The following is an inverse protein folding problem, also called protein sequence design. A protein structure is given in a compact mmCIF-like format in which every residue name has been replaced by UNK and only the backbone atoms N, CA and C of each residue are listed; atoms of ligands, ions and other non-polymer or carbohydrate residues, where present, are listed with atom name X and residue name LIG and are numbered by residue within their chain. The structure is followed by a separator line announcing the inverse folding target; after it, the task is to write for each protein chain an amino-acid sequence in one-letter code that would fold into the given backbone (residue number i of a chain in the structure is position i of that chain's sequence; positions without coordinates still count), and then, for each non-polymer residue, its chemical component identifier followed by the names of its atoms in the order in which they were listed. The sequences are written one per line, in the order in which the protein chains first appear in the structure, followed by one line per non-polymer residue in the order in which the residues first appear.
data_IF_070767513980
#
_entry.id   IF_070767513980
#
_cell.length_a   1.000
_cell.length_b   1.000
_cell.length_c   1.000
_cell.angle_alpha   90.00
_cell.angle_beta   90.00
_cell.angle_gamma   90.00
#
_symmetry.space_group_name_H-M   'P 1'
#
loop_
_entity.id
_entity.type
_entity.pdbx_description
1 polymer ?
#
# COMPACT_ATOMS: atom_id res chain seq x y z
N UNK A 1 25.48 -11.44 -25.86
CA UNK A 1 24.08 -10.39 -25.20
C UNK A 1 24.23 -11.43 -24.07
N UNK A 2 24.43 -10.53 -23.33
CA UNK A 2 23.87 -10.95 -21.81
C UNK A 2 22.71 -11.27 -21.51
N UNK A 3 22.20 -12.63 -21.09
CA UNK A 3 20.95 -13.22 -20.54
C UNK A 3 20.48 -11.91 -19.56
N UNK A 4 19.27 -11.66 -19.92
CA UNK A 4 18.67 -10.78 -18.84
C UNK A 4 18.22 -11.38 -17.71
N UNK A 5 19.18 -11.01 -16.64
CA UNK A 5 18.67 -11.18 -15.01
C UNK A 5 17.44 -11.39 -14.73
N UNK A 6 16.58 -12.54 -14.93
CA UNK A 6 15.15 -12.16 -14.04
C UNK A 6 14.94 -11.91 -12.93
N UNK A 7 16.17 -11.54 -12.21
CA UNK A 7 15.95 -11.04 -10.86
C UNK A 7 16.51 -10.05 -10.67
N UNK A 8 16.83 -9.16 -11.43
CA UNK A 8 17.43 -7.72 -11.51
C UNK A 8 16.19 -7.14 -11.12
N UNK A 9 15.08 -7.25 -11.40
CA UNK A 9 14.54 -6.20 -11.28
C UNK A 9 12.75 -7.30 -10.22
N UNK A 10 13.29 -6.74 -8.71
CA UNK A 10 12.86 -7.50 -7.45
C UNK A 10 12.01 -6.79 -6.56
N UNK A 11 10.90 -7.42 -6.03
CA UNK A 11 10.16 -6.38 -5.27
C UNK A 11 10.38 -7.20 -4.27
N UNK A 12 9.96 -6.45 -2.60
CA UNK A 12 9.98 -6.89 -1.69
C UNK A 12 8.61 -7.08 -1.01
N UNK A 13 7.95 -7.88 -0.43
CA UNK A 13 6.47 -7.38 0.13
C UNK A 13 6.95 -8.01 1.88
N UNK A 14 6.41 -6.97 2.21
CA UNK A 14 6.54 -7.24 3.97
C UNK A 14 5.05 -7.86 4.72
N UNK A 15 4.83 -8.51 4.74
CA UNK A 15 3.85 -9.53 5.59
C UNK A 15 3.76 -9.20 6.95
N UNK A 16 2.53 -8.04 7.18
CA UNK A 16 1.63 -7.67 8.33
C UNK A 16 0.59 -8.92 8.89
N UNK A 17 0.86 -9.96 8.20
CA UNK A 17 0.14 -10.82 8.72
C UNK A 17 -1.56 -11.02 7.68
N UNK A 18 -1.48 -10.20 6.57
CA UNK A 18 -2.61 -10.28 6.05
C UNK A 18 -3.04 -11.32 4.86
N UNK A 19 -4.38 -12.06 5.25
CA UNK A 19 -4.89 -12.97 4.44
C UNK A 19 -4.66 -13.42 2.63
N UNK A 20 -4.33 -11.56 2.40
CA UNK A 20 -3.89 -11.98 0.98
C UNK A 20 -2.34 -11.46 0.34
N UNK A 21 -1.82 -12.09 1.43
CA UNK A 21 -0.36 -11.31 1.14
C UNK A 21 0.50 -12.44 0.36
N UNK A 22 -0.04 -13.58 0.19
CA UNK A 22 0.39 -14.81 -0.68
C UNK A 22 -0.36 -14.05 -2.27
N UNK A 23 -1.45 -14.14 -1.99
CA UNK A 23 -2.01 -13.13 -3.55
C UNK A 23 -1.46 -12.13 -4.02
N UNK A 24 -1.04 -11.26 -3.17
CA UNK A 24 0.10 -10.00 -3.59
C UNK A 24 1.45 -10.67 -4.38
N UNK A 25 1.71 -11.27 -4.14
CA UNK A 25 2.83 -12.01 -4.42
C UNK A 25 2.79 -12.66 -5.46
N UNK A 26 2.20 -13.56 -5.71
CA UNK A 26 1.35 -14.11 -7.20
C UNK A 26 1.12 -13.19 -8.05
N UNK A 27 0.44 -11.99 -7.92
CA UNK A 27 0.29 -11.17 -8.58
C UNK A 27 1.36 -10.47 -9.22
N UNK A 28 2.28 -10.09 -8.43
CA UNK A 28 3.89 -9.65 -8.78
C UNK A 28 4.57 -10.65 -9.62
N UNK A 29 4.17 -11.67 -9.19
CA UNK A 29 4.80 -12.81 -10.87
C UNK A 29 3.99 -12.89 -11.64
N UNK A 30 2.84 -13.00 -11.57
CA UNK A 30 1.92 -12.83 -13.32
C UNK A 30 2.12 -11.55 -13.76
N UNK A 31 2.86 -10.89 -13.13
CA UNK A 31 3.33 -9.70 -14.32
C UNK A 31 4.82 -9.67 -14.50
N UNK A 32 5.05 -11.01 -14.32
CA UNK A 32 6.77 -11.17 -14.93
C UNK A 32 8.07 -11.02 -13.77
N UNK A 33 7.50 -10.59 -13.00
CA UNK A 33 8.51 -9.59 -12.07
C UNK A 33 9.08 -10.69 -10.51
N UNK A 34 10.49 -10.82 -10.04
CA UNK A 34 10.76 -11.88 -9.65
C UNK A 34 10.07 -11.33 -7.96
N UNK A 35 9.68 -11.65 -7.07
CA UNK A 35 9.26 -11.03 -5.54
C UNK A 35 9.52 -12.85 -4.31
N UNK A 36 10.08 -11.56 -3.06
CA UNK A 36 9.94 -12.53 -2.23
C UNK A 36 9.03 -12.04 -0.73
N UNK A 37 8.33 -12.50 -0.20
CA UNK A 37 7.47 -12.32 1.13
C UNK A 37 8.56 -12.49 2.45
N UNK A 38 9.02 -11.35 3.34
CA UNK A 38 9.52 -11.28 4.80
C UNK A 38 8.47 -10.73 5.58
N UNK A 39 8.65 -11.46 6.37
CA UNK A 39 8.03 -10.59 7.76
C UNK A 39 8.30 -9.23 7.82
N UNK A 40 7.38 -8.58 8.31
CA UNK A 40 7.43 -7.16 8.46
C UNK A 40 8.59 -6.40 9.55
N UNK A 41 9.47 -7.27 10.21
CA UNK A 41 10.04 -6.99 11.34
C UNK A 41 11.36 -7.66 10.74
N UNK A 42 11.45 -7.69 9.49
CA UNK A 42 12.86 -8.09 8.89
C UNK A 42 13.77 -6.76 8.84
N UNK A 43 15.55 -7.45 9.22
CA UNK A 43 16.58 -6.61 9.67
C UNK A 43 16.86 -5.86 8.21
N UNK A 44 17.62 -4.27 8.51
CA UNK A 44 17.98 -3.60 8.00
C UNK A 44 19.30 -4.29 6.99
N UNK A 45 20.15 -4.59 7.09
CA UNK A 45 20.67 -5.75 5.95
C UNK A 45 20.10 -6.65 5.50
N UNK A 46 19.32 -7.58 6.09
CA UNK A 46 18.69 -8.27 4.87
C UNK A 46 17.91 -7.49 3.76
N UNK A 47 17.46 -6.51 4.24
CA UNK A 47 17.12 -5.14 3.60
C UNK A 47 17.56 -4.44 2.53
N UNK A 48 18.82 -4.49 2.65
CA UNK A 48 19.81 -4.11 2.07
C UNK A 48 20.75 -4.79 0.86
N UNK A 49 20.79 -6.24 1.41
CA UNK A 49 21.25 -7.46 0.61
C UNK A 49 20.61 -7.40 -0.24
N UNK A 50 18.66 -7.81 0.14
CA UNK A 50 18.20 -8.11 -1.13
C UNK A 50 18.07 -6.82 -1.77
N UNK A 51 18.63 -5.27 -1.38
CA UNK A 51 18.46 -5.13 -2.87
C UNK A 51 17.14 -4.32 -3.73
N UNK A 52 16.03 -4.01 -3.05
CA UNK A 52 14.38 -4.35 -4.12
C UNK A 52 14.41 -3.13 -4.84
N UNK A 53 13.52 -3.40 -6.22
CA UNK A 53 13.61 -2.42 -6.80
C UNK A 53 12.31 -1.50 -6.79
N UNK A 54 11.15 -2.09 -5.41
CA UNK A 54 10.26 -1.31 -5.05
C UNK A 54 9.84 -2.48 -3.76
N UNK A 55 8.83 -2.06 -2.62
CA UNK A 55 8.25 -2.58 -1.84
C UNK A 55 6.53 -2.46 -1.52
N UNK A 56 6.17 -3.44 -1.27
CA UNK A 56 4.73 -3.50 -0.52
C UNK A 56 4.97 -3.68 0.29
N UNK A 57 4.33 -3.10 1.44
CA UNK A 57 3.42 -3.08 2.83
C UNK A 57 2.23 -3.71 2.66
N UNK A 58 1.89 -4.76 3.27
CA UNK A 58 0.49 -5.65 2.83
C UNK A 58 -0.28 -5.10 4.14
N UNK A 59 -1.38 -5.58 3.73
CA UNK A 59 -2.43 -5.27 4.97
C UNK A 59 -2.13 -6.29 5.74
N UNK A 60 -2.98 -5.93 7.04
CA UNK A 60 -2.85 -7.34 8.55
C UNK A 60 -4.14 -7.03 8.91
N UNK A 61 -4.25 -8.21 10.07
CA UNK A 61 -5.85 -7.91 10.86
C UNK A 61 -5.79 -6.88 11.85
N UNK A 62 -4.34 -6.49 12.39
CA UNK A 62 -4.57 -5.59 13.47
C UNK A 62 -4.90 -4.03 12.91
N UNK A 63 -5.26 -3.59 14.53
CA UNK A 63 -5.31 -1.90 14.29
C UNK A 63 -3.65 -1.34 14.36
N UNK A 64 -3.57 -0.41 13.89
CA UNK A 64 -1.99 0.43 13.91
C UNK A 64 -2.48 1.35 15.32
N UNK A 65 -3.31 1.24 16.28
CA UNK A 65 -3.69 1.76 17.62
C UNK A 65 -3.12 0.22 18.42
N UNK A 66 -3.66 -0.42 18.38
CA UNK A 66 -3.16 -1.99 18.93
C UNK A 66 -2.20 -2.29 18.68
N UNK A 67 -1.62 -2.77 17.89
CA UNK A 67 -0.55 -3.20 17.43
C UNK A 67 0.82 -1.94 17.15
N UNK A 68 1.13 -1.01 17.84
CA UNK A 68 2.00 0.08 17.92
C UNK A 68 3.32 -0.57 17.75
N UNK A 69 3.73 -1.52 17.71
CA UNK A 69 4.68 -2.06 17.59
C UNK A 69 5.31 -3.07 16.56
N UNK A 70 4.05 -3.05 15.09
CA UNK A 70 4.03 -3.74 14.25
C UNK A 70 4.31 -2.90 12.93
N UNK A 71 5.34 -2.42 12.77
CA UNK A 71 5.84 -1.46 12.18
C UNK A 71 7.09 -1.73 11.11
N UNK A 72 6.71 -1.30 9.85
CA UNK A 72 7.54 -1.22 9.22
C UNK A 72 9.38 -0.48 9.41
N UNK A 73 10.32 -1.57 9.20
CA UNK A 73 11.43 -0.89 9.51
C UNK A 73 12.08 0.41 8.92
N UNK A 74 12.40 1.36 9.80
CA UNK A 74 12.72 2.73 9.12
C UNK A 74 13.34 2.62 7.67
N UNK A 75 14.25 1.90 7.82
CA UNK A 75 15.40 1.67 6.19
C UNK A 75 14.21 1.66 5.15
N UNK A 76 13.08 1.07 5.21
CA UNK A 76 12.02 0.87 4.03
C UNK A 76 11.99 2.13 3.31
N UNK A 77 11.74 3.39 4.17
CA UNK A 77 11.02 4.43 3.27
C UNK A 77 12.78 5.66 3.18
N UNK A 78 13.90 5.26 3.58
CA UNK A 78 15.23 5.53 3.41
C UNK A 78 16.00 5.27 1.97
N UNK A 79 15.06 3.77 1.78
CA UNK A 79 16.13 3.23 0.59
C UNK A 79 16.00 4.12 -0.87
N UNK A 80 14.81 5.02 -1.07
CA UNK A 80 15.11 5.71 -2.20
C UNK A 80 14.32 5.18 -3.46
N UNK A 81 13.61 3.68 -2.85
CA UNK A 81 12.56 3.02 -3.71
C UNK A 81 11.23 3.19 -3.44
N UNK A 82 10.51 3.02 -4.93
CA UNK A 82 8.92 3.13 -4.39
C UNK A 82 7.90 2.00 -3.48
N UNK A 83 7.57 2.67 -2.31
CA UNK A 83 6.97 2.07 -1.15
C UNK A 83 5.70 2.15 -1.95
N UNK A 84 5.08 0.93 -1.63
CA UNK A 84 3.28 0.52 -1.80
C UNK A 84 2.79 0.02 -0.62
N UNK A 85 1.87 0.93 -0.06
CA UNK A 85 1.01 0.84 0.87
C UNK A 85 -0.34 -0.07 1.31
N UNK A 86 -0.70 -0.93 1.91
CA UNK A 86 -2.31 -1.18 1.14
C UNK A 86 -2.71 -2.01 2.77
N UNK A 87 -3.63 -0.91 2.61
CA UNK A 87 -4.55 -0.98 3.99
C UNK A 87 -3.58 -1.00 5.21
N UNK A 88 -3.09 -1.71 5.75
CA UNK A 88 -2.25 -1.70 7.38
C UNK A 88 -1.70 -0.97 6.78
N UNK A 89 -0.74 -1.47 5.69
CA UNK A 89 0.70 -1.20 5.16
C UNK A 89 0.50 0.31 4.64
N UNK A 90 -0.58 0.95 4.46
CA UNK A 90 -0.92 2.93 4.10
C UNK A 90 -0.85 3.11 5.59
N UNK A 91 -1.39 2.96 6.36
CA UNK A 91 -1.84 3.45 7.72
C UNK A 91 -0.56 3.02 8.87
N UNK A 92 0.49 2.25 8.70
CA UNK A 92 1.60 2.39 9.26
C UNK A 92 2.74 2.91 8.37
N UNK A 93 2.77 3.43 7.16
CA UNK A 93 3.29 4.31 6.52
C UNK A 93 2.99 5.71 7.24
N UNK A 94 1.71 5.78 6.80
CA UNK A 94 1.24 7.27 7.21
C UNK A 94 1.38 7.67 8.66
N UNK A 95 1.46 7.02 9.51
CA UNK A 95 1.49 7.00 11.02
C UNK A 95 3.71 7.72 11.48
N UNK A 96 3.85 6.20 10.39
CA UNK A 96 5.49 6.67 10.47
C UNK A 96 6.02 8.06 9.85
N UNK A 97 5.36 8.35 8.88
CA UNK A 97 5.61 9.48 8.35
C UNK A 97 5.15 10.69 8.12
N UNK A 98 4.54 10.65 9.95
CA UNK A 98 4.13 12.18 10.79
C UNK A 98 2.27 12.40 10.34
N UNK A 99 2.00 11.66 9.68
CA UNK A 99 0.29 11.35 9.65
C UNK A 99 -0.72 11.12 10.80
N UNK A 100 -1.86 10.82 10.40
CA UNK A 100 -2.73 10.34 11.70
C UNK A 100 -3.50 9.69 11.13
N UNK A 101 -3.91 8.22 11.91
CA UNK A 101 -4.48 7.48 11.67
C UNK A 101 -5.94 7.69 12.49
N UNK A 102 -6.65 7.04 12.61
CA UNK A 102 -7.99 6.95 13.86
C UNK A 102 -8.85 5.54 13.34
N UNK A 103 -8.94 5.15 14.42
CA UNK A 103 -10.00 4.28 14.39
C UNK A 103 -11.31 4.72 14.18
N UNK A 104 -12.07 4.19 12.77
CA UNK A 104 -13.35 4.16 12.48
C UNK A 104 -14.44 3.58 12.79
N UNK A 105 -15.38 4.28 13.55
CA UNK A 105 -16.59 3.45 14.43
C UNK A 105 -17.60 2.32 13.21
N UNK A 106 -17.26 2.79 11.66
CA UNK A 106 -17.89 1.62 11.06
C UNK A 106 -16.75 1.24 10.15
N UNK A 107 -16.57 0.14 10.38
CA UNK A 107 -15.44 -0.78 9.69
C UNK A 107 -16.36 -1.31 8.58
N UNK A 108 -15.32 -0.92 7.33
CA UNK A 108 -15.78 -1.11 5.79
C UNK A 108 -14.88 -2.89 5.26
N UNK A 109 -15.81 -3.68 5.46
CA UNK A 109 -14.99 -4.61 4.71
C UNK A 109 -16.08 -5.34 3.27
N UNK A 110 -15.57 -4.68 2.20
CA UNK A 110 -16.76 -5.28 0.71
C UNK A 110 -15.97 -4.30 -0.07
N UNK A 111 -17.40 -3.94 -0.96
CA UNK A 111 -16.78 -4.07 -2.30
C UNK A 111 -17.64 -2.25 -2.19
N UNK A 112 -16.66 -1.26 -2.38
CA UNK A 112 -16.89 0.24 -2.69
C UNK A 112 -16.55 0.85 -3.72
N UNK A 113 -17.19 1.91 -4.39
CA UNK A 113 -16.57 2.89 -5.53
C UNK A 113 -15.61 3.79 -4.69
N UNK A 114 -14.81 3.81 -5.33
CA UNK A 114 -13.66 4.68 -4.51
C UNK A 114 -13.52 5.72 -5.90
N UNK A 115 -13.50 7.11 -5.65
CA UNK A 115 -13.61 8.45 -6.77
C UNK A 115 -11.66 8.53 -7.15
N UNK A 116 -11.02 7.74 -7.96
CA UNK A 116 -10.06 8.67 -8.44
C UNK A 116 -9.99 9.76 -8.52
N UNK A 117 -9.04 10.81 -8.50
CA UNK A 117 -8.23 11.85 -8.89
C UNK A 117 -7.80 12.28 -10.06
N UNK A 118 -6.96 10.70 -10.62
CA UNK A 118 -6.22 11.32 -12.02
C UNK A 118 -5.31 11.40 -12.02
N UNK A 119 -4.55 11.90 -11.27
CA UNK A 119 -3.51 12.88 -11.19
C UNK A 119 -1.95 12.21 -10.48
N UNK A 120 -2.43 10.90 -10.05
CA UNK A 120 -0.73 9.97 -9.15
C UNK A 120 -0.68 9.23 -10.58
N UNK A 121 0.42 8.80 -10.63
CA UNK A 121 0.98 8.04 -11.52
C UNK A 121 0.52 6.75 -11.22
N UNK A 122 0.08 5.83 -10.16
CA UNK A 122 -0.56 4.97 -9.97
C UNK A 122 -2.11 4.52 -10.43
N UNK A 123 -2.65 6.08 -10.15
CA UNK A 123 -4.00 5.88 -10.64
C UNK A 123 -4.51 6.03 -11.93
N UNK A 124 -3.38 6.74 -12.70
CA UNK A 124 -3.42 7.02 -14.04
C UNK A 124 -4.02 6.21 -15.48
N UNK A 125 -5.15 6.58 -15.60
CA UNK A 125 -5.98 5.64 -16.79
C UNK A 125 -6.18 4.64 -16.71
N UNK A 126 -6.57 4.61 -15.29
CA UNK A 126 -7.94 3.59 -14.50
C UNK A 126 -9.01 3.76 -14.10
N UNK A 127 -9.83 3.51 -14.66
CA UNK A 127 -11.14 3.86 -14.72
C UNK A 127 -12.24 2.44 -14.92
N UNK A 128 -13.49 2.16 -13.87
CA UNK A 128 -14.02 1.33 -13.99
C UNK A 128 -15.62 2.05 -14.97
N UNK A 129 -15.48 3.10 -13.97
CA UNK A 129 -17.06 4.04 -14.05
C UNK A 129 -17.05 5.10 -14.28
N UNK A 130 -17.63 5.86 -14.96
CA UNK A 130 -17.73 7.80 -14.97
C UNK A 130 -18.45 8.37 -14.30
N UNK A 131 -18.67 9.29 -12.98
CA UNK A 131 -19.40 9.53 -12.43
C UNK A 131 -20.39 10.39 -13.29
N UNK A 132 -21.40 10.95 -13.45
CA UNK A 132 -22.26 12.19 -14.05
C UNK A 132 -21.39 13.24 -14.08
N UNK A 133 -20.46 13.84 -13.21
CA UNK A 133 -19.63 14.60 -13.19
C UNK A 133 -18.17 14.89 -13.84
N UNK A 134 -18.10 13.65 -14.52
CA UNK A 134 -17.06 13.13 -15.49
C UNK A 134 -16.20 12.40 -14.85
N UNK A 135 -16.27 12.27 -13.14
CA UNK A 135 -14.87 11.68 -12.50
C UNK A 135 -14.47 10.29 -12.42
N UNK A 136 -13.34 10.00 -12.88
CA UNK A 136 -13.10 8.21 -12.71
C UNK A 136 -13.76 8.10 -11.31
N UNK A 137 -13.99 6.54 -11.78
CA UNK A 137 -14.59 5.67 -10.53
C UNK A 137 -14.14 4.52 -10.69
N UNK A 138 -13.32 3.82 -9.31
CA UNK A 138 -12.77 2.18 -9.35
C UNK A 138 -13.43 1.99 -8.43
N UNK A 139 -14.13 0.60 -8.96
CA UNK A 139 -14.90 -0.62 -7.85
C UNK A 139 -13.83 -0.92 -7.15
N UNK A 140 -13.30 -0.92 -5.74
CA UNK A 140 -12.57 -1.56 -4.99
C UNK A 140 -12.98 -2.40 -3.94
N UNK A 141 -12.14 -3.39 -3.44
CA UNK A 141 -12.40 -3.96 -2.02
C UNK A 141 -12.24 -3.59 -1.00
N UNK A 142 -12.90 -2.63 -0.34
CA UNK A 142 -12.04 -2.32 0.88
C UNK A 142 -12.08 -3.13 2.09
N UNK A 143 -11.03 -3.09 3.21
CA UNK A 143 -10.97 -3.85 4.06
C UNK A 143 -10.38 -2.95 5.38
N UNK A 144 -11.26 -1.56 5.73
CA UNK A 144 -10.44 -1.42 6.97
C UNK A 144 -11.08 -1.00 8.39
N UNK A 145 -10.95 -1.19 9.27
CA UNK A 145 -11.36 -0.40 10.46
C UNK A 145 -10.82 0.69 10.68
N UNK A 146 -9.48 0.98 10.65
CA UNK A 146 -9.20 2.52 10.51
C UNK A 146 -9.31 3.38 9.14
N UNK A 147 -9.01 4.68 9.44
CA UNK A 147 -8.42 5.51 8.49
C UNK A 147 -7.88 6.34 9.01
N UNK A 148 -7.09 6.96 7.42
CA UNK A 148 -6.25 7.98 7.93
C UNK A 148 -6.91 9.55 8.00
N UNK A 149 -6.62 10.02 9.24
CA UNK A 149 -7.82 11.55 8.93
C UNK A 149 -6.41 12.93 8.82
N UNK A 150 -5.06 12.46 8.91
CA UNK A 150 -4.42 13.79 8.30
C UNK A 150 -3.21 13.07 7.58
N UNK A 151 -2.82 12.88 6.18
CA UNK A 151 -1.70 12.79 5.80
C UNK A 151 -0.38 13.53 5.97
N UNK A 152 0.09 12.61 5.67
CA UNK A 152 1.91 13.13 6.36
C UNK A 152 2.19 14.65 5.19
N UNK A 153 3.15 15.38 5.62
CA UNK A 153 3.56 16.10 4.73
C UNK A 153 4.58 15.70 3.49
N UNK A 154 4.18 16.42 2.68
CA UNK A 154 4.27 16.34 0.94
C UNK A 154 3.32 15.39 0.42
N UNK A 155 2.23 14.36 0.76
CA UNK A 155 1.16 13.59 0.40
C UNK A 155 0.20 14.66 -0.38
N UNK A 156 -0.55 13.68 -1.22
CA UNK A 156 -1.46 14.40 -1.93
C UNK A 156 -2.53 13.40 -2.20
N UNK A 157 -3.97 13.58 -1.60
CA UNK A 157 -4.88 12.53 -2.27
C UNK A 157 -4.89 12.03 -3.05
N UNK A 158 -5.29 11.14 -3.48
CA UNK A 158 -5.23 10.41 -5.05
C UNK A 158 -6.50 9.42 -4.82
N UNK A 159 -7.42 9.15 -4.51
CA UNK A 159 -8.38 8.78 -4.07
C UNK A 159 -9.04 8.41 -2.73
N UNK A 160 -10.30 8.83 -2.81
CA UNK A 160 -11.35 9.05 -2.23
C UNK A 160 -12.83 8.35 -2.42
N UNK A 161 -13.14 8.41 -0.90
CA UNK A 161 -14.91 7.80 -0.42
C UNK A 161 -15.51 8.98 0.20
N UNK A 162 -17.08 8.32 0.46
CA UNK A 162 -17.80 9.52 1.84
C UNK A 162 -17.15 8.64 3.20
N UNK A 163 -16.74 7.63 3.32
CA UNK A 163 -16.43 6.62 4.24
C UNK A 163 -14.62 7.18 4.93
N UNK A 164 -14.23 6.82 3.42
CA UNK A 164 -12.57 7.05 3.96
C UNK A 164 -12.35 8.10 2.91
N UNK A 165 -12.13 9.50 3.24
CA UNK A 165 -11.77 10.77 2.60
C UNK A 165 -10.47 10.52 2.31
N UNK A 166 -9.53 9.81 2.50
CA UNK A 166 -8.25 9.60 2.09
C UNK A 166 -8.28 8.24 2.06
N UNK A 167 -8.57 7.39 1.13
CA UNK A 167 -8.93 6.56 0.57
C UNK A 167 -7.47 5.84 -0.27
N UNK A 168 -6.96 6.55 -0.57
CA UNK A 168 -5.70 6.75 -1.31
C UNK A 168 -4.90 7.94 -1.24
N UNK A 169 -3.45 7.95 -0.70
CA UNK A 169 -2.05 9.01 -1.23
C UNK A 169 -1.05 8.84 -1.52
N UNK A 170 -0.45 9.68 -2.66
CA UNK A 170 1.03 9.77 -3.00
C UNK A 170 1.21 11.33 -3.12
#
# INVERSE_FOLDING_TARGET
MKNPDIHADRILILDFGSQYTQLIARRVREARVYCEIRAFDVDADALEAFAPKGIILSGGPESVFEASHVRAPQAVFELGVPVLGICYGLHTMTQQLGGRVESCRRREFGYAQVRARGHSQLLRDIEDHTSDEGFGLLDVWMSHGDSVTTMPEGFKLIASTDNAPFAGIA
#
